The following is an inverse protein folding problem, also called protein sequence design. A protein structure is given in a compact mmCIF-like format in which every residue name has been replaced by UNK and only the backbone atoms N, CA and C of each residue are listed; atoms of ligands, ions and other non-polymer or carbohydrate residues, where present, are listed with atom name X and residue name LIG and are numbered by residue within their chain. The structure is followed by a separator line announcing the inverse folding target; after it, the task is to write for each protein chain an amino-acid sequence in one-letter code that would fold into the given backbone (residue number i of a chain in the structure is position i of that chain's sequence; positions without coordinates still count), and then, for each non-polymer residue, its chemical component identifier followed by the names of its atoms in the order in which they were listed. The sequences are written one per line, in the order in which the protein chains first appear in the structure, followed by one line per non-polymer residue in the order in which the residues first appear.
data_IF_878787143195
#
_entry.id   IF_878787143195
#
_cell.length_a   1.000
_cell.length_b   1.000
_cell.length_c   1.000
_cell.angle_alpha   90.00
_cell.angle_beta   90.00
_cell.angle_gamma   90.00
#
_symmetry.space_group_name_H-M   'P 1'
#
loop_
_entity.id
_entity.type
_entity.pdbx_description
1 polymer ?
#
# COMPACT_ATOMS: atom_id res chain seq x y z
N UNK A 1 -1.53 -10.45 13.68
CA UNK A 1 -1.41 -9.67 12.65
C UNK A 1 -1.42 -8.05 12.97
N UNK A 2 -0.40 -7.28 12.14
CA UNK A 2 -0.52 -5.78 12.26
C UNK A 2 -0.81 -5.20 10.37
N UNK A 3 -1.90 -4.55 10.24
CA UNK A 3 -2.01 -3.88 8.99
C UNK A 3 -1.04 -1.79 9.22
N UNK A 4 -0.96 -1.77 7.93
CA UNK A 4 -0.80 -0.23 7.83
C UNK A 4 -1.40 -0.17 6.49
N UNK A 5 -2.20 0.55 6.55
CA UNK A 5 -3.22 1.17 5.62
C UNK A 5 -3.09 2.99 5.32
N UNK A 6 -3.18 2.82 3.58
CA UNK A 6 -3.37 4.24 3.32
C UNK A 6 -4.22 4.72 2.61
N UNK A 7 -4.75 5.84 2.70
CA UNK A 7 -5.88 6.21 1.78
C UNK A 7 -4.95 6.56 0.24
N UNK A 8 -5.80 6.86 -0.63
CA UNK A 8 -5.61 7.17 -1.85
C UNK A 8 -6.69 6.63 -3.02
N UNK A 9 -6.47 7.43 -4.17
CA UNK A 9 -7.10 6.61 -5.14
C UNK A 9 -6.85 6.04 -6.70
N UNK A 10 -6.99 5.08 -6.80
CA UNK A 10 -6.09 3.80 -7.97
C UNK A 10 -6.28 5.03 -9.67
N UNK A 11 -5.18 4.83 -10.54
CA UNK A 11 -5.17 5.72 -11.64
C UNK A 11 -3.81 6.37 -12.03
N UNK A 12 -3.61 6.45 -12.65
CA UNK A 12 -1.92 7.12 -13.18
C UNK A 12 -2.79 8.37 -13.04
N UNK A 13 -3.63 9.14 -13.14
CA UNK A 13 -3.90 10.74 -12.85
C UNK A 13 -3.75 11.25 -11.35
N UNK A 14 -4.16 9.71 -10.24
CA UNK A 14 -4.22 10.66 -9.62
C UNK A 14 -3.03 10.32 -8.38
N UNK A 15 -1.69 9.42 -8.84
CA UNK A 15 -0.21 9.09 -8.52
C UNK A 15 0.35 10.21 -7.64
N UNK A 16 0.62 11.50 -8.43
CA UNK A 16 1.07 12.67 -7.84
C UNK A 16 0.20 13.52 -6.81
N UNK A 17 -1.16 13.36 -7.05
CA UNK A 17 -2.11 14.09 -6.31
C UNK A 17 -1.81 14.06 -4.88
N UNK A 18 -1.74 15.38 -3.74
CA UNK A 18 -1.54 15.10 -2.48
C UNK A 18 -2.66 14.06 -1.93
N UNK A 19 -3.90 13.48 -2.42
CA UNK A 19 -4.64 12.83 -2.14
C UNK A 19 -3.88 11.58 -1.67
N UNK A 20 -2.64 10.70 -2.69
CA UNK A 20 -2.04 9.96 -3.05
C UNK A 20 -0.88 9.63 -2.09
N UNK A 21 -0.74 11.03 -1.54
CA UNK A 21 0.77 11.22 -0.40
C UNK A 21 0.60 9.78 0.57
N UNK A 22 -0.67 8.79 1.08
CA UNK A 22 -0.51 7.58 1.81
C UNK A 22 0.05 6.46 0.88
N UNK A 23 -0.35 6.22 -0.60
CA UNK A 23 0.33 5.13 -1.16
C UNK A 23 1.76 5.57 -1.66
N UNK A 24 2.10 6.70 -1.74
CA UNK A 24 3.62 6.83 -1.80
C UNK A 24 4.37 6.48 -0.55
N UNK A 25 4.05 7.61 0.73
CA UNK A 25 4.42 6.57 1.62
C UNK A 25 4.51 5.14 1.78
N UNK A 26 3.91 4.15 1.32
CA UNK A 26 3.76 2.72 1.39
C UNK A 26 4.51 2.42 0.57
N UNK A 27 4.53 2.55 -0.70
CA UNK A 27 5.79 2.85 -1.78
C UNK A 27 7.16 2.32 -1.22
N UNK A 28 7.24 4.12 -0.77
CA UNK A 28 8.62 4.03 -0.05
C UNK A 28 8.97 2.61 1.13
N UNK A 29 7.55 2.69 1.68
CA UNK A 29 8.17 1.66 2.74
C UNK A 29 8.08 0.12 2.40
N UNK A 30 7.36 -0.09 1.41
CA UNK A 30 7.41 -1.49 0.71
C UNK A 30 9.00 -1.92 0.19
N UNK A 31 9.16 -0.49 -0.67
CA UNK A 31 10.83 -0.47 -1.36
C UNK A 31 11.84 -0.58 -0.14
N UNK A 32 11.45 0.37 1.23
CA UNK A 32 12.95 -0.45 2.20
C UNK A 32 12.54 -1.61 2.65
N UNK A 33 11.83 -2.45 2.61
CA UNK A 33 11.43 -3.88 3.38
C UNK A 33 11.60 -4.76 2.07
N UNK A 34 11.98 -4.51 1.16
CA UNK A 34 12.24 -5.24 -0.03
C UNK A 34 10.13 -5.82 -0.36
N UNK A 35 9.42 -5.47 0.07
CA UNK A 35 7.77 -6.17 -0.57
C UNK A 35 6.99 -5.65 -1.34
N UNK A 36 6.69 -6.23 -2.39
CA UNK A 36 6.16 -6.30 -3.73
C UNK A 36 4.19 -6.13 -3.47
N UNK A 37 3.33 -4.90 -4.10
CA UNK A 37 2.17 -4.74 -4.12
C UNK A 37 1.89 -5.47 -4.70
N UNK A 38 0.60 -6.39 -4.89
CA UNK A 38 -0.64 -7.45 -5.64
C UNK A 38 -1.15 -6.97 -5.86
N UNK A 39 -1.87 -6.74 -6.77
CA UNK A 39 -3.46 -6.35 -6.65
C UNK A 39 -4.44 -7.57 -6.00
N UNK A 40 -5.44 -7.60 -5.43
CA UNK A 40 -6.09 -8.14 -4.47
C UNK A 40 -7.41 -7.80 -5.11
N UNK A 41 -7.82 -8.81 -5.83
CA UNK A 41 -9.56 -7.84 -6.46
C UNK A 41 -10.41 -8.49 -5.85
N UNK A 42 -10.68 -9.55 -4.74
CA UNK A 42 -11.80 -9.78 -3.34
C UNK A 42 -11.29 -8.92 -2.47
N UNK A 43 -10.43 -8.02 -2.36
CA UNK A 43 -10.18 -7.07 -1.15
C UNK A 43 -10.50 -5.70 -1.37
N UNK A 44 -10.60 -5.47 -3.13
CA UNK A 44 -10.38 -4.47 -3.26
C UNK A 44 -8.92 -3.30 -3.43
N UNK A 45 -8.39 -3.90 -2.87
CA UNK A 45 -6.97 -3.21 -2.59
C UNK A 45 -5.42 -4.31 -3.46
N UNK A 46 -4.66 -2.56 -3.44
CA UNK A 46 -3.40 -3.51 -3.80
C UNK A 46 -2.39 -3.83 -2.02
N UNK A 47 -1.91 -4.92 -1.87
CA UNK A 47 -1.22 -5.39 -0.64
C UNK A 47 0.19 -5.73 -1.01
N UNK A 48 1.16 -5.41 0.28
CA UNK A 48 2.17 -6.34 0.39
C UNK A 48 2.44 -6.54 1.50
N UNK A 49 3.34 -7.64 1.35
CA UNK A 49 3.67 -8.76 2.98
C UNK A 49 5.12 -8.07 3.53
N UNK A 50 5.30 -7.50 4.53
CA UNK A 50 6.53 -6.84 5.02
C UNK A 50 6.93 -7.23 6.47
N UNK A 51 8.46 -7.70 6.74
CA UNK A 51 8.50 -7.96 8.00
C UNK A 51 9.05 -6.34 8.51
N UNK A 52 8.60 -6.09 9.52
CA UNK A 52 9.14 -4.42 10.45
C UNK A 52 9.39 -4.84 11.89
N UNK A 53 10.34 -4.22 11.96
CA UNK A 53 10.51 -4.88 13.47
C UNK A 53 10.71 -6.06 13.53
N UNK A 54 10.63 -7.24 13.29
CA UNK A 54 10.79 -8.79 13.48
C UNK A 54 9.18 -8.86 13.62
N UNK A 55 7.90 -8.16 13.25
CA UNK A 55 6.31 -8.32 13.32
C UNK A 55 6.31 -8.32 11.64
N UNK A 56 5.61 -9.35 11.20
CA UNK A 56 4.56 -9.43 10.17
C UNK A 56 3.53 -7.98 9.86
N UNK A 57 3.63 -7.78 8.78
CA UNK A 57 2.86 -6.39 8.33
C UNK A 57 2.27 -6.17 7.43
N UNK A 58 1.08 -6.38 7.13
CA UNK A 58 0.72 -6.34 5.64
C UNK A 58 -0.14 -4.42 5.06
N UNK A 59 0.73 -3.88 4.26
CA UNK A 59 0.52 -3.17 3.68
C UNK A 59 -0.15 -2.90 2.50
N UNK A 60 -1.09 -1.93 2.61
CA UNK A 60 -2.60 -1.80 2.18
C UNK A 60 -3.12 -0.67 1.37
N UNK A 61 -3.00 -0.68 -0.13
CA UNK A 61 -3.66 0.48 -0.66
C UNK A 61 -5.42 0.07 -1.07
N UNK A 62 -6.34 0.70 -0.55
CA UNK A 62 -7.70 0.01 -1.13
C UNK A 62 -7.81 0.75 -2.59
N UNK A 63 -8.37 0.11 -3.11
CA UNK A 63 -8.91 0.37 -4.99
C UNK A 63 -10.35 0.64 -5.19
N UNK A 64 -10.69 1.50 -4.11
CA UNK A 64 -12.35 1.06 -4.07
C UNK A 64 -13.52 2.25 -5.14
N UNK A 65 -12.47 3.23 -5.70
CA UNK A 65 -12.73 4.30 -6.13
C UNK A 65 -12.24 4.39 -7.70
#
# INVERSE_FOLDING_TARGET
MKIILAQGNPGSEYARTRHNIGWQCLDALACAYGAQFATKPKLHAATASATIAGQPVLLAKPTTF
#
